data_IF_485615543515
#
_entry.id   IF_485615543515
#
_cell.length_a   1.000
_cell.length_b   1.000
_cell.length_c   1.000
_cell.angle_alpha   90.00
_cell.angle_beta   90.00
_cell.angle_gamma   90.00
#
_symmetry.space_group_name_H-M   'P 1'
#
loop_
_entity.id
_entity.type
_entity.pdbx_description
1 polymer ?
#
# COMPACT_ATOMS: atom_id res chain seq x y z
N UNK A 1 4.62 25.99 -19.78
CA UNK A 1 4.80 24.76 -19.59
C UNK A 1 4.77 24.60 -17.88
N UNK A 2 4.12 23.81 -17.30
CA UNK A 2 3.90 23.12 -16.12
C UNK A 2 4.44 22.27 -15.60
N UNK A 3 5.20 21.83 -14.89
CA UNK A 3 5.36 20.28 -14.77
C UNK A 3 5.02 19.66 -12.91
N UNK A 4 5.27 18.71 -12.44
CA UNK A 4 4.32 18.66 -11.18
C UNK A 4 5.20 17.58 -10.61
N UNK A 5 5.85 17.76 -9.51
CA UNK A 5 6.78 16.14 -9.15
C UNK A 5 6.25 16.08 -7.99
N UNK A 6 6.90 15.33 -7.04
CA UNK A 6 6.79 14.73 -5.58
C UNK A 6 5.35 14.50 -4.96
N UNK A 7 5.20 14.93 -4.28
CA UNK A 7 3.76 14.90 -3.41
C UNK A 7 2.98 16.13 -3.74
N UNK A 8 3.41 16.93 -4.66
CA UNK A 8 2.22 17.51 -4.82
C UNK A 8 1.59 17.31 -6.32
N UNK A 9 2.40 16.23 -6.78
CA UNK A 9 1.86 15.09 -8.27
C UNK A 9 1.27 13.68 -7.73
N UNK A 10 1.08 13.81 -5.79
CA UNK A 10 0.81 12.57 -5.57
C UNK A 10 1.80 11.25 -5.72
N UNK A 11 2.56 11.53 -6.23
CA UNK A 11 4.17 10.31 -5.45
C UNK A 11 4.52 10.18 -4.32
N UNK A 12 3.46 9.13 -3.31
CA UNK A 12 3.62 9.08 -2.18
C UNK A 12 2.90 7.48 -2.38
N UNK A 13 3.07 7.12 -1.61
CA UNK A 13 2.91 5.28 -1.52
C UNK A 13 2.82 4.88 0.14
N UNK A 14 1.51 4.59 0.78
CA UNK A 14 1.34 3.70 1.78
C UNK A 14 0.11 2.65 1.59
N UNK A 15 1.39 1.51 1.79
CA UNK A 15 0.59 0.45 1.96
C UNK A 15 0.38 -0.43 3.23
N UNK A 16 0.62 0.25 4.25
CA UNK A 16 0.60 -0.17 5.76
C UNK A 16 1.99 -0.62 6.27
N UNK A 17 2.73 -1.60 5.54
CA UNK A 17 3.88 -1.98 5.80
C UNK A 17 4.87 -1.06 5.70
N UNK A 18 5.17 -0.19 4.69
CA UNK A 18 6.23 0.93 3.99
C UNK A 18 5.06 2.19 3.83
N UNK A 19 5.97 3.33 4.49
CA UNK A 19 5.72 4.75 3.82
C UNK A 19 6.90 5.15 3.15
N UNK A 20 6.68 5.68 1.66
CA UNK A 20 7.43 6.23 0.77
C UNK A 20 7.13 7.42 0.06
N UNK A 21 7.95 8.31 -0.08
CA UNK A 21 7.50 9.16 -1.06
C UNK A 21 9.05 10.45 -1.23
N UNK A 22 9.89 10.11 -0.53
CA UNK A 22 10.80 11.16 -0.39
C UNK A 22 11.96 10.88 -1.43
N UNK A 23 11.96 8.81 -2.21
CA UNK A 23 12.35 8.23 -3.56
C UNK A 23 11.66 8.91 -4.26
N UNK A 24 10.51 8.48 -4.09
CA UNK A 24 9.78 9.01 -5.64
C UNK A 24 9.89 10.53 -5.69
N UNK A 25 9.86 11.27 -4.50
CA UNK A 25 9.95 12.86 -5.11
C UNK A 25 11.27 13.61 -5.81
N UNK A 26 12.25 12.58 -5.17
CA UNK A 26 13.79 12.85 -5.54
C UNK A 26 13.86 12.50 -7.33
N UNK A 27 13.60 10.79 -7.40
CA UNK A 27 13.14 10.81 -8.54
C UNK A 27 12.35 11.11 -9.37
N UNK A 28 11.33 11.72 -9.44
CA UNK A 28 10.09 12.27 -10.62
C UNK A 28 11.02 13.86 -10.74
N UNK A 29 11.68 14.71 -9.52
CA UNK A 29 12.56 15.66 -9.96
C UNK A 29 13.51 15.88 -10.72
N UNK A 30 14.37 14.70 -10.58
CA UNK A 30 15.11 14.50 -11.39
C UNK A 30 14.72 14.17 -13.20
N UNK A 31 13.68 13.34 -13.42
CA UNK A 31 13.02 13.85 -14.52
C UNK A 31 12.71 14.47 -15.11
N UNK A 32 12.35 15.66 -14.19
CA UNK A 32 11.03 16.31 -14.57
C UNK A 32 12.65 17.25 -14.60
N UNK A 33 13.74 17.95 -14.24
CA UNK A 33 15.16 18.15 -14.60
C UNK A 33 15.49 18.30 -16.13
N UNK A 34 15.45 16.46 -16.27
CA UNK A 34 15.86 16.37 -17.55
C UNK A 34 15.17 16.32 -18.49
N UNK A 35 13.93 16.71 -18.55
CA UNK A 35 12.77 17.30 -19.45
C UNK A 35 12.97 18.74 -19.75
N UNK A 36 12.99 19.34 -18.74
CA UNK A 36 13.03 20.99 -18.76
C UNK A 36 14.73 21.34 -19.51
N UNK A 37 15.47 20.23 -19.20
CA UNK A 37 17.13 21.10 -20.04
C UNK A 37 16.69 20.57 -21.54
N UNK A 38 15.81 19.43 -22.11
CA UNK A 38 15.77 18.85 -22.82
C UNK A 38 15.14 20.02 -23.73
N UNK A 39 13.72 20.65 -23.13
CA UNK A 39 12.79 21.65 -23.64
C UNK A 39 13.27 22.93 -23.76
N UNK A 40 14.51 23.46 -22.82
CA UNK A 40 15.47 24.44 -23.02
C UNK A 40 16.07 24.56 -24.27
N UNK A 41 16.88 23.08 -24.61
CA UNK A 41 17.82 23.15 -25.74
C UNK A 41 16.85 23.10 -27.08
N UNK A 42 15.58 23.06 -27.14
CA UNK A 42 14.89 23.17 -28.19
C UNK A 42 14.16 24.14 -28.42
N UNK A 43 14.41 25.56 -27.23
CA UNK A 43 13.75 26.57 -26.99
C UNK A 43 11.85 26.58 -26.99
N UNK A 44 11.25 25.09 -26.67
CA UNK A 44 10.26 24.80 -26.59
C UNK A 44 9.72 24.06 -25.30
N UNK A 45 8.68 24.62 -24.90
CA UNK A 45 8.13 24.39 -23.30
C UNK A 45 6.80 24.54 -23.52
N UNK A 46 5.80 23.83 -25.19
CA UNK A 46 4.91 23.31 -25.40
C UNK A 46 4.41 21.87 -24.19
N UNK A 47 3.24 22.06 -24.47
CA UNK A 47 2.65 20.31 -24.32
C UNK A 47 3.49 19.22 -24.45
N UNK A 48 3.58 19.35 -25.90
CA UNK A 48 4.00 18.31 -26.72
C UNK A 48 5.52 17.70 -26.27
N UNK A 49 6.66 19.16 -26.31
CA UNK A 49 7.81 19.07 -25.79
C UNK A 49 7.97 18.46 -23.83
N UNK A 50 6.68 19.17 -23.37
CA UNK A 50 6.99 18.39 -21.69
C UNK A 50 6.29 16.86 -22.19
N UNK A 51 5.95 16.84 -22.41
CA UNK A 51 5.15 14.91 -22.88
C UNK A 51 6.42 14.24 -22.18
N UNK A 52 7.63 13.98 -22.89
CA UNK A 52 8.66 13.54 -22.27
C UNK A 52 8.75 13.57 -21.06
N UNK A 53 8.66 14.14 -20.24
CA UNK A 53 7.94 14.15 -18.43
C UNK A 53 7.57 12.82 -18.17
N UNK A 54 5.99 12.59 -18.78
CA UNK A 54 5.10 11.55 -18.68
C UNK A 54 6.36 10.14 -19.13
N UNK A 55 6.53 10.15 -20.34
CA UNK A 55 7.00 9.20 -20.73
C UNK A 55 8.55 8.85 -19.93
N UNK A 56 9.08 9.15 -19.27
CA UNK A 56 10.35 9.14 -18.56
C UNK A 56 9.63 8.70 -17.32
N UNK A 57 8.69 8.89 -16.40
CA UNK A 57 7.49 8.26 -15.52
C UNK A 57 7.07 7.37 -15.94
N UNK A 58 7.04 6.73 -16.83
CA UNK A 58 6.40 5.87 -16.68
C UNK A 58 7.41 4.39 -17.56
N UNK A 59 8.81 4.94 -17.91
CA UNK A 59 9.28 4.12 -17.76
C UNK A 59 10.52 3.63 -16.07
N UNK A 60 9.92 4.42 -15.50
CA UNK A 60 10.28 5.12 -14.30
C UNK A 60 10.16 3.76 -13.05
N UNK A 61 10.45 3.35 -11.73
CA UNK A 61 9.94 2.99 -10.86
C UNK A 61 8.62 3.88 -10.13
N UNK A 62 9.03 4.91 -10.22
CA UNK A 62 7.98 6.08 -9.52
C UNK A 62 6.64 5.68 -10.20
N UNK A 63 6.38 5.61 -11.50
CA UNK A 63 4.80 5.23 -11.57
C UNK A 63 4.70 3.08 -11.89
N UNK A 64 5.77 2.72 -12.04
CA UNK A 64 5.68 1.43 -11.74
C UNK A 64 5.43 0.71 -10.20
N UNK A 65 5.98 1.31 -9.26
CA UNK A 65 5.69 1.14 -8.13
C UNK A 65 4.28 1.63 -7.91
N UNK A 66 3.43 2.67 -8.20
CA UNK A 66 2.53 3.58 -8.02
C UNK A 66 1.16 2.74 -8.53
N UNK A 67 1.61 2.18 -9.56
CA UNK A 67 0.50 1.36 -10.42
C UNK A 67 0.47 -0.21 -9.25
N UNK A 68 1.47 -0.80 -9.15
CA UNK A 68 1.72 -1.69 -8.31
C UNK A 68 0.93 -2.13 -7.12
N UNK A 69 0.90 -0.71 -6.06
CA UNK A 69 0.15 -0.44 -5.08
C UNK A 69 -1.23 0.67 -4.95
N UNK A 70 -1.56 0.61 -6.83
CA UNK A 70 -2.71 1.53 -6.76
C UNK A 70 -3.94 0.60 -5.34
N UNK A 71 -3.46 -0.77 -5.20
CA UNK A 71 -5.02 -0.98 -4.57
C UNK A 71 -5.21 -0.44 -2.83
N UNK A 72 -3.73 -0.20 -2.84
CA UNK A 72 -3.74 0.06 -1.27
C UNK A 72 -4.16 0.75 -0.47
N UNK A 73 -4.86 2.09 -1.28
CA UNK A 73 -5.63 2.92 -0.60
C UNK A 73 -6.78 2.30 -0.11
N UNK A 74 -7.59 1.31 -1.27
CA UNK A 74 -8.54 1.05 -0.99
C UNK A 74 -8.84 -0.28 -0.17
N UNK A 75 -7.67 -0.90 -0.12
CA UNK A 75 -7.77 -2.28 0.91
C UNK A 75 -7.55 -1.36 2.10
N UNK A 76 -6.64 -0.63 2.45
CA UNK A 76 -6.21 0.39 4.00
C UNK A 76 -7.79 0.93 4.79
N UNK A 77 -8.70 1.10 4.06
CA UNK A 77 -10.06 1.82 4.52
C UNK A 77 -10.72 0.72 4.92
N UNK A 78 -10.39 -0.41 4.76
CA UNK A 78 -11.52 -1.84 5.53
C UNK A 78 -11.36 -1.14 7.45
N UNK A 79 -12.43 -1.36 7.68
CA UNK A 79 -13.10 -1.49 8.93
C UNK A 79 -12.60 -2.58 9.92
N UNK A 80 -12.75 -3.44 9.31
CA UNK A 80 -12.05 -4.97 9.88
C UNK A 80 -10.48 -5.19 10.11
N UNK A 81 -9.60 -4.28 9.18
CA UNK A 81 -8.42 -4.32 9.65
C UNK A 81 -7.94 -3.56 10.73
N UNK A 82 -8.76 -2.83 11.83
CA UNK A 82 -8.80 -2.08 12.59
C UNK A 82 -9.11 -2.55 13.88
N UNK A 83 -10.25 -3.04 13.95
CA UNK A 83 -11.00 -3.45 14.51
C UNK A 83 -11.25 -5.02 15.11
N UNK A 84 -12.11 -5.25 13.89
CA UNK A 84 -12.12 -7.36 14.25
C UNK A 84 -11.13 -8.08 13.72
N UNK A 85 -9.58 -7.76 12.84
CA UNK A 85 -8.61 -8.23 13.04
C UNK A 85 -7.98 -8.24 14.15
N UNK A 86 -7.58 -7.20 14.88
CA UNK A 86 -6.84 -7.32 16.01
C UNK A 86 -7.46 -7.67 17.13
N UNK A 87 -9.09 -7.71 17.30
CA UNK A 87 -9.31 -8.38 18.55
C UNK A 87 -9.67 -9.89 18.51
N UNK A 88 -9.53 -10.16 17.36
CA UNK A 88 -9.56 -11.77 16.90
C UNK A 88 -7.92 -12.39 17.24
N UNK A 89 -7.14 -11.42 16.43
CA UNK A 89 -5.87 -11.86 16.96
C UNK A 89 -5.44 -12.09 18.29
N UNK A 90 -5.83 -10.74 19.07
CA UNK A 90 -5.77 -10.96 20.38
C UNK A 90 -6.28 -12.09 21.43
N UNK A 91 -7.44 -12.29 20.87
CA UNK A 91 -8.52 -13.28 21.33
C UNK A 91 -7.37 -14.76 21.65
N UNK A 92 -6.92 -14.73 19.93
CA UNK A 92 -6.13 -16.03 19.62
C UNK A 92 -4.90 -16.60 20.63
N UNK A 93 -3.77 -14.82 20.86
CA UNK A 93 -3.18 -15.06 21.36
C UNK A 93 -3.02 -14.86 23.07
N UNK A 94 -4.39 -14.78 23.43
CA UNK A 94 -4.50 -14.75 25.02
C UNK A 94 -4.66 -15.90 25.17
N UNK A 95 -5.44 -16.90 24.11
CA UNK A 95 -5.63 -17.99 24.73
C UNK A 95 -4.46 -19.24 24.58
N UNK A 96 -3.66 -18.52 23.49
CA UNK A 96 -2.60 -19.46 23.42
C UNK A 96 -1.52 -19.07 25.18
N UNK A 97 -0.76 -18.04 25.28
CA UNK A 97 -0.27 -18.10 26.47
C UNK A 97 -1.03 -17.89 27.70
N UNK A 98 -2.26 -18.00 27.89
CA UNK A 98 -2.94 -17.87 29.41
C UNK A 98 -2.91 -19.14 29.79
N UNK A 99 -2.08 -20.07 30.73
CA UNK A 99 -1.91 -20.89 31.49
C UNK A 99 -2.96 -20.95 32.76
N UNK A 100 -3.52 -21.64 32.53
CA UNK A 100 -5.03 -22.19 33.80
C UNK A 100 -4.98 -23.44 34.48
N UNK A 101 -3.37 -23.92 34.39
CA UNK A 101 -3.40 -25.51 35.04
C UNK A 101 -3.99 -26.67 34.55
N UNK A 102 -4.64 -26.30 33.09
CA UNK A 102 -5.81 -27.12 32.92
C UNK A 102 -4.84 -27.90 31.56
N UNK A 103 -5.47 -29.11 31.12
CA UNK A 103 -4.69 -29.22 29.29
C UNK A 103 -5.12 -28.40 28.56
N UNK A 104 -3.93 -27.97 27.89
CA UNK A 104 -4.37 -26.97 26.47
C UNK A 104 -5.52 -27.84 25.36
N UNK A 105 -5.90 -27.01 24.69
CA UNK A 105 -6.94 -27.30 23.33
C UNK A 105 -5.35 -27.70 22.37
N UNK A 106 -6.26 -27.93 21.44
CA UNK A 106 -5.04 -27.92 20.11
C UNK A 106 -5.44 -26.53 19.50
N UNK A 107 -4.46 -26.26 18.73
CA UNK A 107 -4.91 -24.73 18.09
C UNK A 107 -5.91 -24.48 17.68
N UNK A 108 -6.26 -25.31 16.42
CA UNK A 108 -7.17 -25.30 15.68
C UNK A 108 -9.07 -25.03 16.23
N UNK A 109 -9.26 -25.56 17.22
CA UNK A 109 -10.39 -25.36 18.11
C UNK A 109 -9.84 -23.73 18.54
N UNK A 110 -8.67 -23.47 19.24
CA UNK A 110 -8.84 -22.20 19.75
C UNK A 110 -8.76 -21.21 19.05
N UNK A 111 -8.26 -21.50 17.38
CA UNK A 111 -8.60 -20.47 16.04
C UNK A 111 -10.20 -20.10 15.64
N UNK A 112 -10.17 -21.10 15.73
CA UNK A 112 -12.41 -21.39 15.59
C UNK A 112 -12.83 -20.83 16.32
N UNK A 113 -12.51 -20.99 17.87
CA UNK A 113 -13.46 -20.11 18.94
C UNK A 113 -13.19 -18.42 18.60
N UNK A 114 -11.79 -18.04 18.33
CA UNK A 114 -11.39 -16.78 18.37
C UNK A 114 -12.07 -16.24 17.23
N UNK A 115 -12.33 -16.84 15.56
CA UNK A 115 -12.96 -16.41 14.60
C UNK A 115 -14.43 -15.99 15.20
N UNK A 116 -14.99 -16.90 15.79
CA UNK A 116 -16.53 -16.94 16.47
C UNK A 116 -16.88 -15.67 17.59
N UNK A 117 -15.81 -15.09 18.32
CA UNK A 117 -15.59 -14.18 19.01
C UNK A 117 -15.74 -13.50 18.58
N UNK A 118 -15.18 -12.73 17.63
CA UNK A 118 -14.27 -11.71 16.74
C UNK A 118 -15.68 -11.14 15.75
N UNK A 119 -16.60 -11.95 15.61
CA UNK A 119 -17.52 -11.84 14.50
C UNK A 119 -17.03 -12.03 12.96
N UNK A 120 -15.61 -12.49 12.90
CA UNK A 120 -15.17 -12.61 11.69
C UNK A 120 -15.09 -13.74 11.16
N UNK A 121 -15.55 -14.14 9.90
CA UNK A 121 -16.07 -14.93 8.98
C UNK A 121 -14.82 -14.96 8.18
N UNK A 122 -14.68 -16.53 7.95
CA UNK A 122 -13.54 -17.42 7.36
C UNK A 122 -13.88 -16.97 6.12
N UNK A 123 -14.82 -16.01 5.08
CA UNK A 123 -15.07 -16.26 4.20
C UNK A 123 -14.17 -14.51 4.08
N UNK A 124 -14.58 -13.79 5.03
CA UNK A 124 -14.33 -12.43 4.64
C UNK A 124 -12.89 -12.31 5.05
N UNK A 125 -12.12 -13.40 5.84
CA UNK A 125 -10.77 -13.10 5.91
C UNK A 125 -10.09 -13.59 4.63
N UNK A 126 -10.47 -14.67 4.11
CA UNK A 126 -10.33 -15.08 2.65
C UNK A 126 -10.48 -14.34 1.52
N UNK A 127 -11.19 -13.31 1.38
CA UNK A 127 -11.60 -12.49 0.61
C UNK A 127 -10.93 -10.99 0.94
N UNK A 128 -10.45 -10.42 2.30
CA UNK A 128 -9.81 -9.83 2.78
C UNK A 128 -8.04 -9.69 2.54
N UNK A 129 -7.63 -11.37 2.66
CA UNK A 129 -6.66 -11.61 2.34
C UNK A 129 -5.70 -11.81 1.10
N UNK A 130 -6.96 -12.06 0.24
CA UNK A 130 -6.72 -12.57 -0.90
C UNK A 130 -6.83 -10.57 -1.79
N UNK A 131 -7.53 -10.03 -1.60
CA UNK A 131 -7.66 -8.53 -1.76
C UNK A 131 -6.24 -8.00 -1.29
N UNK A 132 -5.62 -8.01 0.13
CA UNK A 132 -4.86 -7.58 0.33
C UNK A 132 -3.17 -8.38 -0.22
N UNK A 133 -3.15 -9.73 -0.86
CA UNK A 133 -2.02 -10.32 -1.49
C UNK A 133 -2.09 -9.50 -2.87
N UNK A 134 -3.52 -8.71 -3.27
CA UNK A 134 -3.44 -8.30 -4.58
C UNK A 134 -2.19 -6.84 -4.50
N UNK A 135 -3.06 -6.53 -3.52
CA UNK A 135 -3.18 -5.09 -3.49
C UNK A 135 -2.00 -3.87 -2.57
N UNK A 136 -1.15 -5.27 -1.97
CA UNK A 136 0.32 -4.38 -1.18
C UNK A 136 1.64 -5.72 -1.82
#
# INVERSE_FOLDING_TARGET
GLLVTGDAAGFSINNGFVVRGMDLALSSGVLAAETILKAKQKEDFSANSLSVYQQLLENSFVLKDMHTYAGAPSFMKSERLYQAYPHMLESLMTKIYTHTGLPKEHLMPMVMKSLKDSDVSLINLAKDGLKGARSL
#
